data_IF_962428818614
#
_entry.id   IF_962428818614
#
_cell.length_a   1.000
_cell.length_b   1.000
_cell.length_c   1.000
_cell.angle_alpha   90.00
_cell.angle_beta   90.00
_cell.angle_gamma   90.00
#
_symmetry.space_group_name_H-M   'P 1'
#
loop_
_entity.id
_entity.type
_entity.pdbx_description
1 polymer ?
#
# COMPACT_ATOMS: atom_id res chain seq x y z
N UNK A 1 10.17 0.89 -0.27
CA UNK A 1 10.26 2.13 -1.27
C UNK A 1 10.21 3.51 -0.83
N UNK A 2 11.39 4.18 -0.42
CA UNK A 2 11.41 5.95 -0.58
C UNK A 2 11.09 6.65 -1.06
N UNK A 3 10.21 6.28 -2.00
CA UNK A 3 9.92 7.48 -3.25
C UNK A 3 8.75 8.68 -2.58
N UNK A 4 8.48 8.15 -1.56
CA UNK A 4 7.73 9.56 -0.84
C UNK A 4 8.07 10.70 0.11
N UNK A 5 9.73 9.80 0.71
CA UNK A 5 10.90 9.90 1.00
C UNK A 5 11.23 11.10 0.09
N UNK A 6 11.44 10.84 -0.72
CA UNK A 6 12.34 11.30 -2.03
C UNK A 6 11.55 12.71 -2.65
N UNK A 7 10.44 12.48 -3.26
CA UNK A 7 9.02 13.65 -3.20
C UNK A 7 8.99 14.39 -2.23
N UNK A 8 9.51 14.06 -1.04
CA UNK A 8 8.94 14.88 0.00
C UNK A 8 10.02 16.05 0.24
N UNK A 9 11.72 15.38 0.05
CA UNK A 9 12.64 16.19 0.29
C UNK A 9 13.32 17.60 -0.02
N UNK A 10 12.38 18.25 -1.19
CA UNK A 10 12.26 19.31 -1.82
C UNK A 10 11.35 20.00 -2.32
N UNK A 11 11.09 21.12 -1.89
CA UNK A 11 10.12 22.43 -2.18
C UNK A 11 9.98 22.71 -3.34
N UNK A 12 10.06 21.75 -4.20
CA UNK A 12 9.69 22.21 -5.92
C UNK A 12 9.34 21.29 -6.41
N UNK A 13 8.90 21.67 -7.95
CA UNK A 13 8.56 20.99 -8.69
C UNK A 13 9.93 19.64 -9.25
N UNK A 14 9.63 18.11 -9.22
CA UNK A 14 10.29 17.51 -9.92
C UNK A 14 9.93 16.43 -11.19
N UNK A 15 10.86 16.47 -11.84
CA UNK A 15 10.93 15.15 -13.24
C UNK A 15 11.20 14.14 -12.22
N UNK A 16 10.25 13.14 -13.37
CA UNK A 16 10.99 11.10 -12.94
C UNK A 16 12.11 10.94 -12.48
N UNK A 17 12.79 11.45 -13.78
CA UNK A 17 14.20 11.23 -13.46
C UNK A 17 14.98 11.56 -12.38
N UNK A 18 14.44 12.45 -11.48
CA UNK A 18 15.02 13.10 -10.20
C UNK A 18 14.39 12.24 -8.84
N UNK A 19 13.31 11.68 -9.27
CA UNK A 19 12.65 10.87 -8.35
C UNK A 19 13.30 9.62 -8.25
N UNK A 20 13.20 9.16 -9.92
CA UNK A 20 13.94 7.71 -9.90
C UNK A 20 15.44 7.64 -9.48
N UNK A 21 16.46 8.43 -9.28
CA UNK A 21 17.70 8.57 -8.96
C UNK A 21 17.45 8.72 -7.41
N UNK A 22 16.62 9.46 -6.80
CA UNK A 22 16.84 9.46 -5.01
C UNK A 22 15.84 7.97 -4.60
N UNK A 23 14.99 7.38 -4.93
CA UNK A 23 14.25 5.97 -4.84
C UNK A 23 15.14 5.18 -4.72
N UNK A 24 16.41 4.78 -5.11
CA UNK A 24 16.77 3.59 -5.54
C UNK A 24 16.19 2.71 -5.93
N UNK A 25 15.32 2.43 -6.88
CA UNK A 25 14.21 1.67 -7.67
C UNK A 25 14.38 1.31 -9.40
N UNK A 26 13.81 0.40 -9.54
CA UNK A 26 13.56 0.23 -11.26
C UNK A 26 12.86 1.15 -12.46
N UNK A 27 11.78 1.16 -12.69
CA UNK A 27 10.45 1.68 -13.49
C UNK A 27 9.79 3.18 -12.74
N UNK A 28 10.45 3.95 -12.05
CA UNK A 28 9.77 4.66 -11.81
C UNK A 28 8.90 5.32 -12.44
N UNK A 29 9.19 5.85 -14.00
CA UNK A 29 8.35 6.54 -14.75
C UNK A 29 6.92 5.77 -14.42
N UNK A 30 6.76 4.46 -14.48
CA UNK A 30 5.27 4.14 -14.31
C UNK A 30 4.88 4.12 -13.05
N UNK A 31 5.60 4.01 -12.16
CA UNK A 31 4.79 3.92 -11.19
C UNK A 31 4.41 5.55 -10.33
N UNK A 32 5.40 6.79 -10.62
CA UNK A 32 4.99 8.07 -10.68
C UNK A 32 4.07 8.80 -10.97
N UNK A 33 3.76 7.74 -12.45
CA UNK A 33 2.57 8.33 -13.73
C UNK A 33 1.24 7.55 -12.38
N UNK A 34 1.18 6.18 -11.99
CA UNK A 34 0.05 5.17 -11.49
C UNK A 34 -0.31 6.86 -10.07
N UNK A 35 0.86 6.79 -8.95
CA UNK A 35 0.71 7.44 -8.25
C UNK A 35 0.22 9.07 -8.68
N UNK A 36 0.41 9.92 -9.45
CA UNK A 36 -0.22 10.83 -9.96
C UNK A 36 -1.70 10.83 -10.09
N UNK A 37 -1.88 9.72 -11.36
CA UNK A 37 -3.54 9.53 -11.28
C UNK A 37 -4.02 8.72 -10.51
N UNK A 38 -3.66 8.58 -9.48
CA UNK A 38 -4.27 8.25 -8.09
C UNK A 38 -4.38 9.28 -6.85
N UNK A 39 -3.98 11.00 -7.35
CA UNK A 39 -3.63 12.01 -6.90
C UNK A 39 -2.89 11.64 -5.43
N UNK A 40 -1.58 10.72 -5.66
CA UNK A 40 -1.17 10.29 -4.88
C UNK A 40 0.44 11.37 -4.33
N UNK A 41 0.20 12.08 -5.71
CA UNK A 41 1.24 13.47 -5.65
C UNK A 41 0.96 14.15 -6.74
N UNK A 42 0.88 15.53 -7.39
CA UNK A 42 0.20 16.34 -7.73
C UNK A 42 1.07 16.54 -9.13
N UNK A 43 0.65 16.09 -10.71
CA UNK A 43 1.65 16.48 -11.81
C UNK A 43 1.01 17.77 -12.68
N UNK A 44 2.07 18.67 -12.36
CA UNK A 44 1.85 20.22 -12.38
C UNK A 44 2.47 20.29 -14.30
N UNK A 45 2.95 19.59 -14.57
CA UNK A 45 3.51 19.32 -16.15
C UNK A 45 3.66 17.71 -16.30
N UNK A 46 3.73 17.90 -17.56
CA UNK A 46 4.08 16.42 -18.91
C UNK A 46 5.41 15.56 -17.84
N UNK A 47 6.68 16.17 -17.08
CA UNK A 47 7.63 15.52 -16.34
C UNK A 47 7.73 16.65 -15.08
N UNK A 48 6.79 17.43 -14.56
CA UNK A 48 6.98 18.09 -13.80
C UNK A 48 5.69 17.56 -12.44
N UNK A 49 6.28 17.04 -10.78
CA UNK A 49 6.15 16.37 -9.94
C UNK A 49 5.86 17.12 -8.63
N UNK A 50 4.20 16.84 -8.20
CA UNK A 50 4.90 18.04 -6.62
C UNK A 50 4.37 17.27 -5.38
N UNK A 51 4.93 17.56 -4.05
CA UNK A 51 4.23 16.88 -2.96
C UNK A 51 3.28 17.34 -2.66
N UNK A 52 2.43 16.60 -2.69
CA UNK A 52 0.76 17.09 -1.67
C UNK A 52 0.64 16.73 -0.20
N UNK A 53 -0.30 17.07 0.08
CA UNK A 53 -0.77 16.51 1.46
C UNK A 53 -0.34 14.85 1.69
N UNK A 54 -1.26 13.81 0.77
CA UNK A 54 -0.92 12.71 1.03
C UNK A 54 0.11 12.40 0.78
N UNK A 55 0.52 12.85 -0.32
CA UNK A 55 2.59 12.64 -0.18
C UNK A 55 3.34 12.58 1.02
N UNK A 56 2.32 13.85 1.66
CA UNK A 56 3.41 13.92 2.96
C UNK A 56 2.62 13.25 4.14
N UNK A 57 1.25 12.67 4.27
CA UNK A 57 1.24 12.06 5.08
C UNK A 57 1.44 10.45 4.97
N UNK A 58 2.24 9.82 3.54
CA UNK A 58 3.30 8.87 3.29
C UNK A 58 4.18 8.69 3.82
N UNK A 59 5.04 10.21 4.26
CA UNK A 59 6.60 10.23 5.35
C UNK A 59 6.34 9.66 6.30
N UNK A 60 5.60 9.98 6.96
CA UNK A 60 5.45 10.36 8.80
C UNK A 60 5.37 8.76 9.14
N UNK A 61 5.85 8.18 9.97
CA UNK A 61 5.73 7.01 10.81
C UNK A 61 4.15 6.25 10.67
N UNK A 62 3.23 6.73 11.38
CA UNK A 62 1.95 6.51 11.38
C UNK A 62 1.50 5.57 9.90
N UNK A 63 1.84 6.06 9.00
CA UNK A 63 2.03 5.14 7.79
C UNK A 63 2.25 3.94 7.58
N UNK A 64 2.36 3.13 9.25
CA UNK A 64 2.51 1.32 9.11
C UNK A 64 1.62 0.88 8.92
N UNK A 65 0.11 1.54 9.11
CA UNK A 65 -1.20 0.97 9.18
C UNK A 65 -1.29 0.64 7.49
N UNK A 66 -0.59 1.66 6.69
CA UNK A 66 -0.93 1.41 5.37
C UNK A 66 -0.24 0.00 4.94
N UNK A 67 0.74 -0.35 5.03
CA UNK A 67 2.25 -1.20 4.80
C UNK A 67 1.06 -2.45 5.76
N UNK A 68 1.21 -2.51 6.75
CA UNK A 68 0.56 -3.44 7.46
C UNK A 68 -1.00 -4.15 6.94
N UNK A 69 -1.68 -2.74 6.90
CA UNK A 69 -2.62 -3.16 5.48
C UNK A 69 -2.49 -4.08 4.04
N UNK A 70 -1.13 -3.38 3.63
CA UNK A 70 -0.90 -3.75 2.18
C UNK A 70 -0.23 -5.57 2.68
N UNK A 71 0.77 -5.39 3.96
CA UNK A 71 1.18 -6.80 3.72
C UNK A 71 -0.12 -8.24 4.56
N UNK A 72 -0.64 -7.62 5.70
CA UNK A 72 -1.70 -8.42 6.39
C UNK A 72 -3.05 -8.64 6.00
N UNK A 73 -3.51 -7.27 5.71
CA UNK A 73 -5.10 -7.71 5.57
C UNK A 73 -5.58 -8.04 3.86
N UNK A 74 -4.31 -6.76 2.94
CA UNK A 74 -4.88 -7.66 1.57
C UNK A 74 -5.02 -9.05 0.94
N UNK A 75 -4.09 -10.28 1.31
CA UNK A 75 -4.04 -11.15 1.33
C UNK A 75 -5.38 -11.88 1.87
N UNK A 76 -5.77 -11.48 3.10
CA UNK A 76 -6.89 -12.07 3.55
C UNK A 76 -8.19 -11.75 3.07
N UNK A 77 -8.50 -10.17 2.93
CA UNK A 77 -9.54 -10.06 2.00
C UNK A 77 -9.63 -10.14 0.43
N UNK A 78 -8.76 -10.85 -0.34
CA UNK A 78 -8.61 -11.68 -1.59
C UNK A 78 -8.51 -13.29 -1.33
N UNK A 79 -8.91 -13.54 -0.23
CA UNK A 79 -9.07 -15.14 0.12
C UNK A 79 -10.57 -14.99 0.30
N UNK A 80 -11.21 -14.15 1.02
CA UNK A 80 -12.43 -14.30 0.95
C UNK A 80 -13.71 -14.70 0.51
N UNK A 81 -13.68 -14.36 -1.12
CA UNK A 81 -14.86 -15.07 -1.97
C UNK A 81 -14.81 -16.89 -1.98
N UNK A 82 -13.38 -17.50 -1.83
CA UNK A 82 -12.95 -18.61 -1.90
C UNK A 82 -13.93 -19.17 -0.39
N UNK A 83 -13.14 -18.45 0.60
CA UNK A 83 -13.81 -18.91 1.65
C UNK A 83 -15.04 -19.13 1.89
N UNK A 84 -15.53 -18.07 0.75
CA UNK A 84 -17.09 -18.05 1.11
C UNK A 84 -17.75 -19.38 0.78
N UNK A 85 -17.46 -19.40 -0.78
CA UNK A 85 -17.61 -20.72 -1.30
C UNK A 85 -17.61 -21.53 -0.81
N UNK A 86 -16.32 -22.02 0.07
CA UNK A 86 -16.32 -23.20 0.73
C UNK A 86 -16.62 -23.61 1.79
N UNK A 87 -16.83 -22.62 2.57
CA UNK A 87 -18.25 -22.79 3.86
C UNK A 87 -19.75 -22.46 3.54
N UNK A 88 -20.08 -22.36 1.91
CA UNK A 88 -21.17 -22.19 1.56
C UNK A 88 -22.05 -21.16 2.04
N UNK A 89 -21.20 -20.12 2.25
CA UNK A 89 -21.80 -18.47 2.84
C UNK A 89 -22.34 -18.73 4.27
N UNK A 90 -21.54 -19.24 4.86
CA UNK A 90 -21.93 -19.73 6.28
C UNK A 90 -21.71 -18.72 7.46
N UNK A 91 -22.65 -17.54 8.09
CA UNK A 91 -22.01 -17.01 9.19
C UNK A 91 -21.03 -17.41 10.12
N UNK A 92 -19.77 -17.52 10.15
CA UNK A 92 -18.86 -17.99 11.59
C UNK A 92 -18.74 -17.01 12.22
N UNK A 93 -19.45 -17.24 13.57
CA UNK A 93 -18.96 -16.73 14.94
C UNK A 93 -17.61 -16.77 15.33
N UNK A 94 -17.04 -17.67 15.03
CA UNK A 94 -15.68 -18.47 15.93
C UNK A 94 -14.43 -17.71 15.02
N UNK A 95 -13.75 -16.75 15.46
CA UNK A 95 -12.99 -15.98 14.82
C UNK A 95 -11.43 -16.84 14.58
N UNK A 96 -11.41 -17.81 15.08
CA UNK A 96 -10.72 -19.17 13.99
C UNK A 96 -11.02 -19.67 12.83
N UNK A 97 -12.38 -19.40 12.27
CA UNK A 97 -12.73 -19.53 11.08
C UNK A 97 -13.42 -18.59 10.45
N UNK A 98 -12.36 -17.86 9.76
CA UNK A 98 -12.84 -16.79 8.69
C UNK A 98 -11.73 -16.81 7.60
N UNK A 99 -11.77 -16.25 7.07
CA UNK A 99 -11.03 -15.53 5.71
C UNK A 99 -9.83 -15.53 5.55
N UNK A 100 -9.65 -14.82 7.06
CA UNK A 100 -7.89 -15.09 7.26
C UNK A 100 -7.46 -16.00 8.05
N UNK A 101 -7.94 -17.36 8.21
CA UNK A 101 -7.43 -18.25 8.36
C UNK A 101 -7.29 -19.37 7.33
N UNK A 102 -7.86 -19.22 6.06
CA UNK A 102 -8.37 -19.53 5.00
C UNK A 102 -7.07 -18.93 4.51
N UNK A 103 -6.50 -17.49 4.44
CA UNK A 103 -5.18 -16.34 3.78
C UNK A 103 -3.71 -17.48 4.11
N UNK A 104 -4.31 -17.31 5.43
CA UNK A 104 -2.79 -17.68 6.30
C UNK A 104 -2.51 -18.87 7.02
N UNK A 105 -3.19 -19.24 8.30
CA UNK A 105 -2.66 -20.20 9.10
C UNK A 105 -4.29 -20.09 10.38
N UNK A 106 -4.06 -21.49 10.78
CA UNK A 106 -5.51 -21.50 11.68
C UNK A 106 -5.18 -20.95 13.43
N UNK A 107 -3.69 -20.48 13.54
CA UNK A 107 -3.77 -19.36 14.37
C UNK A 107 -4.76 -17.92 14.72
N UNK A 108 -5.20 -17.45 15.37
CA UNK A 108 -5.50 -16.50 15.65
C UNK A 108 -4.91 -14.83 15.21
N UNK A 109 -4.99 -13.90 14.89
CA UNK A 109 -4.29 -12.89 14.17
C UNK A 109 -3.11 -12.49 15.80
N UNK A 110 -3.18 -12.51 16.89
CA UNK A 110 -2.46 -12.26 17.64
C UNK A 110 -1.39 -13.13 17.98
N UNK A 111 -1.87 -14.28 18.14
CA UNK A 111 -0.39 -15.46 17.82
C UNK A 111 0.34 -15.71 16.65
N UNK A 112 -0.28 -15.16 15.99
CA UNK A 112 0.65 -14.78 14.12
C UNK A 112 1.05 -14.30 14.29
N UNK A 113 0.69 -13.30 14.80
CA UNK A 113 1.77 -11.60 15.13
C UNK A 113 3.25 -11.66 15.95
N UNK A 114 3.20 -12.91 16.65
CA UNK A 114 3.78 -12.73 17.92
C UNK A 114 4.95 -14.00 17.13
#
# INVERSE_FOLDING_TARGET
>A
MDIFKALSASEGPHSVSQIAKQAEGGDENRIVRHLAAHGMVDQIGKDAHVTNHVTRDYTVSPTIGCEYTMLFTRRALSSMPDNFRDTGYKNHNNPKNTFRQHAYDKRDVWTWLK
#
